data_IF_631831275307
#
_entry.id   IF_631831275307
#
_cell.length_a   1.000
_cell.length_b   1.000
_cell.length_c   1.000
_cell.angle_alpha   90.00
_cell.angle_beta   90.00
_cell.angle_gamma   90.00
#
_symmetry.space_group_name_H-M   'P 1'
#
loop_
_entity.id
_entity.type
_entity.pdbx_description
1 polymer ?
#
# COMPACT_ATOMS: atom_id res chain seq x y z
N UNK A 1 -8.07 7.90 6.42
CA UNK A 1 -7.38 6.46 5.98
C UNK A 1 -8.45 6.31 4.90
N UNK A 2 -8.00 5.96 3.74
CA UNK A 2 -8.95 5.31 2.51
C UNK A 2 -9.14 4.09 3.12
N UNK A 3 -10.82 3.49 2.98
CA UNK A 3 -10.86 2.27 3.16
C UNK A 3 -10.53 1.62 2.14
N UNK A 4 -9.46 0.57 1.87
CA UNK A 4 -9.48 0.02 0.80
C UNK A 4 -10.62 -1.16 0.38
N UNK A 5 -10.73 -1.23 -0.87
CA UNK A 5 -12.13 -2.05 -1.44
C UNK A 5 -11.46 -3.17 -2.50
N UNK A 6 -12.60 -4.33 -3.02
CA UNK A 6 -12.28 -5.19 -3.51
C UNK A 6 -11.77 -4.52 -4.88
N UNK A 7 -10.85 -5.19 -5.38
CA UNK A 7 -9.63 -4.87 -6.62
C UNK A 7 -9.07 -3.43 -6.78
N UNK A 8 -8.85 -3.25 -5.83
CA UNK A 8 -8.21 -1.49 -5.66
C UNK A 8 -6.50 -2.43 -5.40
N UNK A 9 -5.64 -1.96 -6.28
CA UNK A 9 -4.18 -1.71 -6.28
C UNK A 9 -3.63 -1.01 -4.99
N UNK A 10 -2.88 -2.05 -4.43
CA UNK A 10 -1.85 -1.93 -3.50
C UNK A 10 -0.14 -2.15 -3.70
N UNK A 11 0.20 -1.31 -2.91
CA UNK A 11 2.06 -1.29 -2.64
C UNK A 11 2.18 -1.96 -1.34
N UNK A 12 2.90 -2.84 -1.21
CA UNK A 12 3.79 -3.23 -0.10
C UNK A 12 4.39 -2.09 1.06
N UNK A 13 4.36 -2.20 2.03
CA UNK A 13 5.53 -1.50 3.09
C UNK A 13 6.27 -2.16 3.86
N UNK A 14 6.32 -3.38 3.74
CA UNK A 14 7.36 -4.53 4.25
C UNK A 14 7.83 -5.23 2.89
N UNK A 15 8.93 -6.34 3.49
CA UNK A 15 9.33 -7.42 2.98
C UNK A 15 8.49 -8.42 3.27
N UNK A 16 7.85 -9.16 2.33
CA UNK A 16 7.47 -10.66 2.55
C UNK A 16 8.42 -11.63 2.39
N UNK A 17 9.34 -11.85 2.92
CA UNK A 17 10.52 -12.98 2.22
C UNK A 17 10.18 -14.51 2.23
N UNK A 18 8.89 -15.25 2.93
CA UNK A 18 8.49 -16.47 2.66
C UNK A 18 7.30 -16.24 1.22
N UNK A 19 7.35 -15.59 0.60
CA UNK A 19 6.47 -15.30 -0.20
C UNK A 19 8.19 -14.40 -2.06
N UNK A 20 8.54 -14.58 -1.35
CA UNK A 20 9.65 -13.75 -2.46
C UNK A 20 9.23 -12.12 -2.36
N UNK A 21 8.29 -11.95 -1.62
CA UNK A 21 7.61 -10.29 -2.23
C UNK A 21 8.62 -8.88 -1.61
N UNK A 22 8.98 -8.31 -1.92
CA UNK A 22 9.53 -7.32 -1.44
C UNK A 22 8.64 -5.66 -1.73
N UNK A 23 8.72 -4.96 -0.50
CA UNK A 23 8.97 -3.50 -0.15
C UNK A 23 8.59 -2.87 -1.70
N UNK A 24 7.41 -2.46 -2.13
CA UNK A 24 7.15 -1.92 -3.11
C UNK A 24 6.74 -2.28 -4.42
N UNK A 25 6.47 -3.73 -4.13
CA UNK A 25 5.26 -4.33 -4.98
C UNK A 25 4.03 -4.47 -5.19
N UNK A 26 3.49 -4.64 -6.02
CA UNK A 26 1.84 -4.26 -6.19
C UNK A 26 1.35 -5.72 -6.06
N UNK A 27 -0.19 -5.61 -5.65
CA UNK A 27 -0.87 -6.70 -5.73
C UNK A 27 -2.31 -6.52 -5.49
N UNK A 28 -3.52 -6.97 -6.10
CA UNK A 28 -4.67 -6.77 -5.59
C UNK A 28 -5.66 -7.49 -4.95
N UNK A 29 -6.33 -6.25 -3.87
CA UNK A 29 -7.29 -7.23 -3.13
C UNK A 29 -8.36 -8.32 -4.01
N UNK A 30 -8.25 -8.91 -3.19
CA UNK A 30 -9.59 -10.15 -3.51
C UNK A 30 -10.34 -10.48 -2.78
N UNK A 31 -10.21 -10.10 -1.53
CA UNK A 31 -11.64 -10.55 -0.41
C UNK A 31 -11.20 -9.53 0.61
N UNK A 32 -12.16 -9.32 1.35
CA UNK A 32 -11.74 -8.85 2.67
C UNK A 32 -12.33 -8.84 3.98
N UNK A 33 -11.41 -9.30 4.59
CA UNK A 33 -12.25 -10.58 6.03
C UNK A 33 -12.97 -9.76 6.95
N UNK A 34 -12.96 -8.53 6.57
CA UNK A 34 -13.81 -7.58 8.09
C UNK A 34 -13.09 -7.33 9.50
N UNK A 35 -12.09 -7.96 9.46
CA UNK A 35 -11.42 -7.26 10.46
C UNK A 35 -10.04 -6.55 10.79
N UNK A 36 -9.99 -5.70 9.36
CA UNK A 36 -8.97 -4.94 8.82
C UNK A 36 -7.84 -5.64 8.31
N UNK A 37 -8.01 -6.99 7.87
CA UNK A 37 -7.27 -8.06 7.41
C UNK A 37 -7.65 -8.04 5.58
N UNK A 38 -7.04 -8.13 4.54
CA UNK A 38 -7.36 -8.59 2.99
C UNK A 38 -6.36 -9.30 2.62
N UNK A 39 -7.11 -10.31 1.87
CA UNK A 39 -6.38 -11.13 0.58
C UNK A 39 -5.80 -10.24 -0.18
N UNK A 40 -4.46 -10.59 -0.14
CA UNK A 40 -3.94 -9.65 -1.63
C UNK A 40 -3.17 -10.66 -2.71
N UNK A 41 -3.73 -10.53 -3.70
CA UNK A 41 -3.01 -11.37 -4.80
C UNK A 41 -1.81 -10.86 -5.57
N UNK A 42 -0.91 -11.07 -5.53
CA UNK A 42 0.11 -10.91 -6.10
C UNK A 42 0.70 -11.47 -8.39
N UNK A 43 0.29 -10.99 -8.68
CA UNK A 43 0.17 -12.08 -10.22
C UNK A 43 1.68 -11.05 -10.58
N UNK A 44 2.42 -12.55 -11.75
CA UNK A 44 3.28 -11.69 -12.44
C UNK A 44 3.00 -11.08 -14.16
N UNK A 45 4.00 -10.67 -14.72
CA UNK A 45 3.60 -10.43 -16.25
C UNK A 45 2.78 -11.26 -17.14
N UNK A 46 2.43 -12.12 -16.94
CA UNK A 46 1.50 -13.25 -17.84
C UNK A 46 0.31 -13.35 -16.90
N UNK A 47 -0.43 -12.41 -15.76
CA UNK A 47 -1.07 -12.56 -15.10
C UNK A 47 -1.68 -14.17 -14.24
N UNK A 48 0.27 -14.80 -14.24
CA UNK A 48 -0.08 -15.84 -13.24
C UNK A 48 -0.59 -15.16 -11.81
N UNK A 49 -1.03 -16.00 -10.73
CA UNK A 49 -0.87 -15.59 -8.96
C UNK A 49 0.43 -16.59 -8.96
N UNK A 50 1.36 -15.57 -7.96
CA UNK A 50 2.76 -15.85 -7.57
C UNK A 50 2.28 -16.21 -5.70
N UNK A 51 2.12 -15.32 -5.40
CA UNK A 51 1.54 -15.43 -4.06
C UNK A 51 -0.09 -14.46 -4.02
N UNK A 52 -0.43 -15.11 -2.89
CA UNK A 52 -2.10 -14.78 -2.29
C UNK A 52 -0.97 -14.65 -0.55
N UNK A 53 -1.47 -13.24 0.01
CA UNK A 53 -1.07 -12.81 1.04
C UNK A 53 -2.56 -12.55 1.84
N UNK A 54 -2.71 -13.33 3.19
CA UNK A 54 -3.65 -12.05 4.02
C UNK A 54 -2.75 -11.27 5.06
N UNK A 55 -3.28 -10.01 4.63
CA UNK A 55 -2.73 -9.12 4.59
C UNK A 55 -3.54 -7.70 6.21
N UNK A 56 -2.25 -7.33 6.86
CA UNK A 56 -3.45 -6.11 7.51
C UNK A 56 -3.21 -4.71 6.89
N UNK A 57 -3.89 -3.84 7.12
CA UNK A 57 -4.28 -2.73 6.28
C UNK A 57 -2.75 -1.73 6.69
N UNK A 58 -2.43 -1.75 8.07
CA UNK A 58 -0.94 -1.51 8.04
C UNK A 58 0.23 -1.49 7.09
N UNK A 59 -0.02 -2.68 6.37
CA UNK A 59 1.36 -3.27 5.64
C UNK A 59 1.50 -2.92 3.91
N UNK A 60 0.61 -2.13 3.98
CA UNK A 60 -0.11 -2.00 2.10
C UNK A 60 -0.30 -0.21 2.51
N UNK A 61 -0.46 0.21 1.01
CA UNK A 61 -1.12 1.38 0.44
C UNK A 61 -1.95 0.90 -0.93
N UNK A 62 -2.84 1.36 -0.80
CA UNK A 62 -4.01 1.76 -1.90
C UNK A 62 -3.19 2.80 -3.12
N UNK A 63 -2.85 2.08 -4.48
CA UNK A 63 -2.16 3.13 -4.77
C UNK A 63 -2.98 3.39 -6.61
N UNK A 64 -4.68 2.46 -6.49
CA UNK A 64 -5.03 2.72 -7.68
C UNK A 64 -6.41 2.35 -7.12
N UNK A 65 -7.48 2.99 -7.36
CA UNK A 65 -8.95 2.85 -6.80
C UNK A 65 -9.83 1.97 -7.75
N UNK A 66 -10.43 0.87 -7.47
CA UNK A 66 -10.90 0.04 -8.68
C UNK A 66 -12.48 0.62 -9.15
N UNK A 67 -12.84 1.51 -7.16
CA UNK A 67 -14.42 1.43 -7.72
C UNK A 67 -14.66 3.04 -9.06
N UNK A 68 -13.75 3.77 -8.88
CA UNK A 68 -13.54 5.38 -9.84
C UNK A 68 -12.76 4.94 -10.60
N UNK A 69 -12.00 3.73 -10.79
CA UNK A 69 -10.64 3.65 -11.84
C UNK A 69 -9.91 4.38 -11.94
N UNK A 70 -9.20 4.95 -10.95
CA UNK A 70 -8.17 6.23 -10.61
C UNK A 70 -6.77 5.61 -9.89
N UNK A 71 -6.09 6.40 -10.41
CA UNK A 71 -4.44 6.23 -9.40
C UNK A 71 -5.10 7.33 -8.65
N UNK A 72 -4.24 6.91 -7.63
CA UNK A 72 -3.83 8.14 -6.51
C UNK A 72 -2.47 9.06 -6.95
N UNK A 73 -3.09 10.59 -6.46
CA UNK A 73 -2.13 11.60 -6.95
C UNK A 73 -0.82 10.95 -6.05
N UNK A 74 0.41 11.46 -6.41
CA UNK A 74 1.37 11.92 -5.33
C UNK A 74 1.24 12.42 -3.83
N UNK A 75 0.56 13.49 -3.51
CA UNK A 75 0.10 14.04 -2.45
C UNK A 75 -1.24 12.58 -1.64
N UNK A 76 -1.79 12.30 -2.51
CA UNK A 76 -2.31 10.81 -2.11
C UNK A 76 -1.44 9.93 -1.50
N UNK A 77 -0.98 9.47 -2.21
CA UNK A 77 0.16 8.67 -1.74
C UNK A 77 0.94 9.01 -0.76
N UNK A 78 1.69 9.98 -0.71
CA UNK A 78 2.58 10.31 0.50
C UNK A 78 1.85 11.08 1.38
N UNK A 79 0.39 11.03 1.49
CA UNK A 79 -0.58 11.25 2.79
C UNK A 79 -0.58 10.09 3.44
N UNK A 80 -1.22 8.88 2.43
CA UNK A 80 -1.42 7.74 2.83
C UNK A 80 0.05 7.18 3.64
N UNK A 81 1.51 7.18 3.18
CA UNK A 81 2.74 6.70 4.06
C UNK A 81 2.79 7.52 4.92
N UNK A 82 2.72 8.41 5.14
CA UNK A 82 2.84 9.66 6.59
C UNK A 82 1.99 9.34 7.40
N UNK A 83 0.35 9.13 7.06
CA UNK A 83 -0.17 8.63 8.39
C UNK A 83 -0.11 7.40 9.04
N UNK A 84 0.49 6.31 7.86
CA UNK A 84 1.18 5.20 9.05
C UNK A 84 2.74 4.97 9.71
N UNK A 85 3.29 6.56 9.13
CA UNK A 85 4.04 6.23 10.28
C UNK A 85 4.32 6.65 11.58
N UNK A 86 5.27 6.41 12.66
CA UNK A 86 5.11 7.18 14.04
C UNK A 86 5.07 8.29 13.86
N UNK A 87 4.76 9.36 14.73
CA UNK A 87 4.44 10.93 14.91
C UNK A 87 5.65 11.19 15.18
N UNK A 88 7.01 10.55 15.44
CA UNK A 88 8.43 10.62 15.57
C UNK A 88 9.10 11.08 13.95
N UNK A 89 8.70 10.02 13.38
CA UNK A 89 8.93 9.89 12.20
C UNK A 89 8.54 10.88 10.99
N UNK A 90 7.03 11.28 11.24
CA UNK A 90 6.32 12.15 10.58
C UNK A 90 6.72 13.79 10.97
N UNK A 91 7.19 13.79 12.21
CA UNK A 91 8.34 14.99 12.16
C UNK A 91 9.25 15.07 11.49
N UNK A 92 10.07 14.18 11.15
CA UNK A 92 11.31 14.14 10.66
C UNK A 92 11.11 14.19 9.04
N UNK A 93 10.10 13.62 8.44
CA UNK A 93 9.36 14.40 7.32
C UNK A 93 9.27 15.55 6.99
N UNK A 94 9.07 15.95 7.87
CA UNK A 94 8.35 17.51 7.56
C UNK A 94 9.60 18.31 7.58
N UNK A 95 10.66 18.20 9.04
CA UNK A 95 11.64 18.80 8.78
C UNK A 95 12.98 18.56 7.87
N UNK A 96 12.74 17.39 7.09
CA UNK A 96 13.27 17.27 5.62
C UNK A 96 12.78 18.01 4.75
N UNK A 97 11.19 18.01 4.51
CA UNK A 97 10.94 19.01 3.50
C UNK A 97 10.99 20.53 3.78
N UNK A 98 11.19 20.84 4.95
CA UNK A 98 11.40 22.55 5.49
C UNK A 98 12.86 22.78 4.79
N UNK A 99 13.40 21.34 4.71
CA UNK A 99 14.94 21.62 4.58
C UNK A 99 15.37 21.92 3.15
N UNK A 100 14.17 20.81 1.92
CA UNK A 100 14.71 21.47 0.53
C UNK A 100 14.01 22.57 0.00
N UNK A 101 13.77 23.97 0.80
CA UNK A 101 13.15 25.12 0.17
C UNK A 101 14.42 26.16 0.84
N UNK A 102 15.42 25.46 1.39
CA UNK A 102 16.86 26.37 2.09
C UNK A 102 17.84 25.78 0.83
#
# INVERSE_FOLDING_TARGET
MIKPELFDLVELLVDLPEHNLMMGEQGTIVEDYNDGCYEIEFSNDLGETIALCSLPMQQFIVIWKAQNKTWLSLTEKLTALIDKLPKEKQQKVLDFTRFLYQ
#
